data_IF_745471386171
#
_entry.id   IF_745471386171
#
_cell.length_a   1.000
_cell.length_b   1.000
_cell.length_c   1.000
_cell.angle_alpha   90.00
_cell.angle_beta   90.00
_cell.angle_gamma   90.00
#
_symmetry.space_group_name_H-M   'P 1'
#
loop_
_entity.id
_entity.type
_entity.pdbx_description
1 polymer ?
#
# COMPACT_ATOMS: atom_id res chain seq x y z
N UNK A 1 9.10 -0.61 -18.84
CA UNK A 1 9.62 0.61 -18.80
C UNK A 1 11.31 0.43 -18.93
N UNK A 2 11.61 1.61 -19.50
CA UNK A 2 13.12 1.74 -19.77
C UNK A 2 13.89 2.15 -18.44
N UNK A 3 14.67 1.93 -18.07
CA UNK A 3 15.31 1.82 -16.57
C UNK A 3 16.10 3.31 -16.45
N UNK A 4 16.71 3.75 -18.16
CA UNK A 4 16.79 5.18 -18.22
C UNK A 4 15.60 6.31 -17.83
N UNK A 5 14.62 5.76 -18.52
CA UNK A 5 12.89 6.50 -18.27
C UNK A 5 12.42 7.10 -17.17
N UNK A 6 12.62 5.29 -16.64
CA UNK A 6 12.32 5.64 -15.53
C UNK A 6 13.09 6.10 -14.13
N UNK A 7 14.71 6.55 -14.42
CA UNK A 7 15.65 6.80 -13.16
C UNK A 7 15.46 8.82 -13.57
N UNK A 8 15.21 8.85 -15.11
CA UNK A 8 14.49 10.32 -15.22
C UNK A 8 13.48 10.82 -14.95
N UNK A 9 12.56 10.13 -14.78
CA UNK A 9 11.63 10.71 -14.00
C UNK A 9 11.38 10.52 -12.60
N UNK A 10 12.10 9.53 -11.84
CA UNK A 10 11.94 9.59 -10.57
C UNK A 10 13.19 10.74 -9.96
N UNK A 11 14.58 11.39 -10.46
CA UNK A 11 15.26 11.79 -9.86
C UNK A 11 14.48 13.77 -10.29
N UNK A 12 13.59 13.59 -11.18
CA UNK A 12 13.01 15.15 -11.15
C UNK A 12 11.53 15.32 -10.32
N UNK A 13 11.68 15.87 -9.24
CA UNK A 13 10.54 15.73 -8.58
C UNK A 13 9.80 16.76 -8.79
N UNK A 14 9.51 17.48 -10.04
CA UNK A 14 8.14 18.08 -10.85
C UNK A 14 7.81 16.84 -12.13
N UNK A 15 8.50 16.16 -12.25
CA UNK A 15 7.90 14.92 -13.52
C UNK A 15 7.44 13.54 -12.81
N UNK A 16 7.76 13.29 -11.59
CA UNK A 16 7.64 11.99 -10.66
C UNK A 16 6.28 11.76 -11.06
N UNK A 17 5.31 11.37 -11.83
CA UNK A 17 4.47 10.64 -11.48
C UNK A 17 3.87 9.75 -10.66
N UNK A 18 5.14 9.11 -10.40
CA UNK A 18 4.85 8.41 -9.09
C UNK A 18 4.49 8.70 -7.49
N UNK A 19 4.28 10.07 -7.61
CA UNK A 19 4.10 10.76 -6.42
C UNK A 19 2.53 10.99 -6.11
N UNK A 20 1.27 11.04 -7.64
CA UNK A 20 0.34 11.58 -7.38
C UNK A 20 0.22 11.57 -9.02
N UNK A 21 -0.12 9.87 -9.40
CA UNK A 21 -0.29 9.83 -10.80
C UNK A 21 -1.49 10.57 -11.40
N UNK A 22 -2.80 10.54 -10.34
CA UNK A 22 -4.11 11.09 -10.49
C UNK A 22 -3.65 12.74 -11.19
N UNK A 23 -3.11 13.82 -10.26
CA UNK A 23 -2.62 14.48 -10.42
C UNK A 23 -1.76 14.77 -11.66
N UNK A 24 -1.27 14.23 -11.58
CA UNK A 24 -0.66 13.91 -13.49
C UNK A 24 -1.57 13.83 -14.38
N UNK A 25 -2.66 13.09 -14.19
CA UNK A 25 -3.65 13.11 -15.35
C UNK A 25 -4.56 14.06 -15.78
N UNK A 26 -5.02 15.07 -14.34
CA UNK A 26 -5.40 16.45 -14.31
C UNK A 26 -4.90 17.07 -14.79
N UNK A 27 -3.84 17.38 -14.62
CA UNK A 27 -3.20 18.47 -15.43
C UNK A 27 -2.70 18.07 -16.91
N UNK A 28 -3.10 17.53 -17.64
CA UNK A 28 -2.89 16.63 -18.90
C UNK A 28 -5.04 17.03 -19.68
N UNK A 29 -5.60 17.05 -18.91
CA UNK A 29 -7.09 16.70 -18.77
C UNK A 29 -7.48 15.14 -19.11
N UNK A 30 -6.43 14.42 -19.07
CA UNK A 30 -6.84 13.03 -19.16
C UNK A 30 -7.57 11.92 -18.45
N UNK A 31 -8.10 12.86 -17.11
CA UNK A 31 -8.92 12.01 -16.26
C UNK A 31 -10.07 11.50 -16.87
N UNK A 32 -10.93 10.22 -16.57
CA UNK A 32 -12.16 9.99 -16.92
C UNK A 32 -13.19 10.30 -15.81
N UNK A 33 -14.42 10.14 -15.87
CA UNK A 33 -15.22 10.83 -15.24
C UNK A 33 -15.11 9.90 -14.05
N UNK A 34 -15.04 8.59 -13.44
CA UNK A 34 -14.84 8.00 -12.51
C UNK A 34 -13.57 8.37 -11.72
N UNK A 35 -12.43 8.65 -12.81
CA UNK A 35 -11.49 9.29 -11.92
C UNK A 35 -11.37 10.75 -11.43
N UNK A 36 -12.41 11.76 -12.37
CA UNK A 36 -12.61 12.91 -11.78
C UNK A 36 -13.79 12.90 -9.80
N UNK A 37 -14.33 11.66 -10.40
CA UNK A 37 -15.14 11.42 -8.49
C UNK A 37 -13.99 11.47 -7.28
N UNK A 38 -12.90 10.30 -8.15
CA UNK A 38 -12.10 9.92 -7.20
C UNK A 38 -11.13 10.82 -6.82
N UNK A 39 -11.14 11.78 -8.14
CA UNK A 39 -10.00 13.40 -7.83
C UNK A 39 -10.52 14.30 -6.78
N UNK A 40 -11.61 13.88 -6.74
CA UNK A 40 -12.50 15.09 -5.88
C UNK A 40 -12.78 14.76 -4.78
N UNK A 41 -11.95 13.37 -4.37
CA UNK A 41 -12.64 12.42 -2.95
C UNK A 41 -11.61 12.29 -2.24
N UNK A 42 -11.69 11.86 -0.73
CA UNK A 42 -10.75 11.37 0.17
C UNK A 42 -10.00 10.29 -0.62
N UNK A 43 -10.39 9.34 -1.39
CA UNK A 43 -9.91 8.43 -1.90
C UNK A 43 -8.81 9.04 -2.66
N UNK A 44 -8.44 10.54 -3.13
CA UNK A 44 -7.63 10.39 -4.04
C UNK A 44 -6.51 10.51 -2.60
N UNK A 45 -6.48 11.12 -1.46
CA UNK A 45 -5.60 11.39 -0.71
C UNK A 45 -5.15 10.00 -0.13
N UNK A 46 -5.68 8.63 -0.15
CA UNK A 46 -5.52 7.80 0.21
C UNK A 46 -4.46 6.75 -0.88
N UNK A 47 -5.27 7.33 -2.25
CA UNK A 47 -4.40 6.58 -3.26
C UNK A 47 -2.60 7.39 -3.03
N UNK A 48 -2.40 8.43 -3.08
CA UNK A 48 -1.55 9.25 -2.88
C UNK A 48 -0.64 8.71 -1.37
N UNK A 49 -1.31 8.74 -0.85
CA UNK A 49 -0.36 8.26 0.90
C UNK A 49 0.30 6.56 0.93
N UNK A 50 -0.68 5.74 -0.41
CA UNK A 50 0.01 4.66 -0.83
C UNK A 50 1.31 5.18 -1.37
N UNK A 51 1.42 5.72 -2.76
CA UNK A 51 2.12 6.05 -3.76
C UNK A 51 3.51 6.66 -2.36
N UNK A 52 3.22 7.59 -1.84
CA UNK A 52 4.59 7.83 -1.15
C UNK A 52 4.70 7.66 0.34
N UNK A 53 4.26 6.42 0.58
CA UNK A 53 4.20 5.61 1.95
C UNK A 53 5.73 5.53 2.42
N UNK A 54 6.05 5.96 3.31
CA UNK A 54 7.39 5.81 3.38
C UNK A 54 7.51 4.54 4.45
N UNK A 55 9.11 3.76 4.34
CA UNK A 55 9.08 2.15 4.60
C UNK A 55 10.62 2.17 4.81
N UNK A 56 10.76 1.08 5.99
CA UNK A 56 11.96 0.65 6.24
C UNK A 56 11.87 -0.84 5.99
N UNK A 57 10.96 -1.41 6.13
CA UNK A 57 10.43 -3.11 5.30
C UNK A 57 9.06 -2.31 4.67
N UNK A 58 8.71 -3.56 4.09
CA UNK A 58 7.46 -3.39 3.33
C UNK A 58 6.03 -4.06 4.15
N UNK A 59 6.54 -3.66 5.46
CA UNK A 59 5.08 -4.42 6.20
C UNK A 59 3.98 -3.75 6.26
N UNK A 60 3.87 -2.20 5.76
CA UNK A 60 2.57 -1.58 5.37
C UNK A 60 1.82 -1.98 4.32
N UNK A 61 2.83 -2.60 3.31
CA UNK A 61 1.43 -3.15 1.73
C UNK A 61 0.94 -4.49 2.53
N UNK A 62 1.23 -5.42 2.81
CA UNK A 62 0.22 -6.36 3.23
C UNK A 62 -0.75 -6.10 4.23
N UNK A 63 -0.61 -4.87 5.04
CA UNK A 63 -1.59 -4.01 5.73
C UNK A 63 -2.47 -3.62 5.15
N UNK A 64 -2.16 -2.78 3.93
CA UNK A 64 -2.75 -2.31 3.00
C UNK A 64 -3.91 -3.02 2.21
N UNK A 65 -3.18 -4.05 1.85
CA UNK A 65 -3.58 -5.03 0.72
C UNK A 65 -4.90 -5.82 1.78
N UNK A 66 -4.78 -6.33 3.17
CA UNK A 66 -5.86 -6.36 3.61
C UNK A 66 -7.28 -5.65 3.64
N UNK A 67 -7.04 -4.39 3.19
CA UNK A 67 -7.83 -2.92 3.09
C UNK A 67 -8.48 -3.88 1.78
N UNK A 68 -7.54 -3.62 0.44
CA UNK A 68 -8.10 -4.04 -0.73
C UNK A 68 -8.78 -5.57 -1.39
N UNK A 69 -8.34 -6.04 0.15
CA UNK A 69 -9.12 -7.50 -0.45
C UNK A 69 -9.86 -8.17 -1.61
N UNK A 70 -8.52 -8.31 -2.33
CA UNK A 70 -8.81 -8.82 -3.90
C UNK A 70 -9.76 -8.14 -4.77
N UNK A 71 -9.81 -6.83 -4.70
CA UNK A 71 -11.00 -5.66 -4.92
C UNK A 71 -12.52 -5.89 -4.41
N UNK A 72 -12.37 -6.33 -3.64
CA UNK A 72 -14.02 -6.13 -2.88
C UNK A 72 -13.25 -5.34 -1.30
N UNK A 73 -13.19 -4.26 -1.42
CA UNK A 73 -12.62 -3.24 -0.11
C UNK A 73 -13.32 -3.03 1.32
N UNK A 74 -12.38 -3.37 1.87
CA UNK A 74 -13.22 -3.15 3.18
C UNK A 74 -12.86 -1.92 3.83
N UNK A 75 -13.80 -1.55 4.66
CA UNK A 75 -13.42 -0.21 5.38
C UNK A 75 -12.55 -1.04 6.96
N UNK A 76 -13.07 -1.81 7.50
CA UNK A 76 -11.76 -2.44 8.41
C UNK A 76 -11.47 -3.75 8.23
N UNK A 77 -10.20 -4.00 8.97
CA UNK A 77 -9.85 -5.59 8.68
C UNK A 77 -9.77 -6.11 9.70
N UNK A 78 -9.95 -7.09 10.03
CA UNK A 78 -9.99 -8.10 11.31
C UNK A 78 -8.62 -9.17 11.29
N UNK A 79 -8.53 -9.72 11.72
CA UNK A 79 -7.06 -10.73 12.15
C UNK A 79 -7.31 -11.49 10.91
N UNK A 80 -7.92 -12.45 10.49
CA UNK A 80 -8.06 -13.34 9.12
C UNK A 80 -7.69 -12.25 8.36
N UNK A 81 -8.02 -10.89 7.89
CA UNK A 81 -8.06 -10.12 6.60
C UNK A 81 -6.33 -10.27 6.31
N UNK A 82 -5.63 -9.57 7.73
CA UNK A 82 -4.50 -9.42 7.93
C UNK A 82 -3.25 -10.14 7.79
N UNK A 83 -3.69 -11.85 7.84
CA UNK A 83 -3.17 -12.96 7.83
C UNK A 83 -3.00 -13.46 6.42
N UNK A 84 -4.48 -13.37 5.97
CA UNK A 84 -4.38 -13.74 4.55
C UNK A 84 -3.57 -12.80 3.61
N UNK A 85 -3.90 -11.03 4.00
CA UNK A 85 -2.89 -10.37 2.97
C UNK A 85 -1.47 -10.72 3.42
N UNK A 86 -0.74 -11.32 4.42
CA UNK A 86 0.66 -11.23 4.69
C UNK A 86 1.21 -12.54 4.38
N UNK A 87 -0.04 -13.70 4.45
CA UNK A 87 0.47 -14.60 3.90
C UNK A 87 0.61 -15.05 2.51
N UNK A 88 -0.24 -14.55 1.81
CA UNK A 88 -0.30 -13.99 0.28
C UNK A 88 0.58 -13.22 -0.16
N UNK A 89 1.23 -11.99 0.32
CA UNK A 89 2.21 -11.28 0.00
C UNK A 89 3.46 -11.43 -0.01
N UNK A 90 3.89 -12.21 1.34
CA UNK A 90 5.02 -13.03 1.87
C UNK A 90 5.13 -14.45 1.24
N UNK A 91 4.40 -15.13 0.94
CA UNK A 91 4.18 -16.59 -0.07
C UNK A 91 5.32 -16.40 -2.05
N UNK A 92 5.16 -14.77 -2.33
CA UNK A 92 5.74 -14.42 -3.31
C UNK A 92 7.35 -14.36 -3.25
N UNK A 93 8.27 -15.15 -4.13
CA UNK A 93 9.87 -15.28 -3.63
C UNK A 93 9.91 -13.37 -3.77
N UNK A 94 9.52 -12.58 -4.40
CA UNK A 94 10.28 -11.59 -4.89
C UNK A 94 10.25 -10.44 -3.47
N UNK A 95 8.99 -10.86 -2.28
CA UNK A 95 8.58 -10.21 -1.40
C UNK A 95 9.44 -10.79 0.26
N UNK A 96 10.02 -11.44 -0.15
CA UNK A 96 10.62 -12.09 1.09
C UNK A 96 11.47 -11.40 2.13
N UNK A 97 12.41 -10.51 0.95
CA UNK A 97 13.78 -10.18 1.37
C UNK A 97 13.90 -9.28 2.72
N UNK A 98 13.21 -8.98 2.98
CA UNK A 98 12.82 -8.20 3.82
C UNK A 98 12.34 -9.46 5.38
N UNK A 99 12.21 -10.08 4.80
CA UNK A 99 11.18 -11.08 6.47
C UNK A 99 12.75 -11.98 6.81
N UNK A 100 13.44 -11.99 5.82
CA UNK A 100 14.84 -13.02 5.61
C UNK A 100 15.76 -12.19 6.11
N UNK A 101 15.83 -10.82 6.10
CA UNK A 101 17.08 -10.38 6.52
C UNK A 101 16.90 -9.63 8.04
N UNK A 102 15.50 -10.14 8.49
CA UNK A 102 15.28 -10.01 10.03
C UNK A 102 15.59 -11.08 11.29
N UNK A 103 16.43 -11.42 12.29
CA UNK A 103 16.03 -12.10 12.97
C UNK A 103 15.13 -13.26 13.44
N UNK A 104 14.33 -11.71 13.76
CA UNK A 104 13.12 -12.08 14.31
C UNK A 104 11.61 -12.59 13.37
N UNK A 105 12.27 -12.08 12.02
CA UNK A 105 11.30 -12.86 11.12
C UNK A 105 11.73 -13.56 10.06
N UNK A 106 13.00 -14.19 10.24
CA UNK A 106 13.63 -15.06 9.33
C UNK A 106 13.39 -16.66 9.39
N UNK A 107 12.60 -17.10 10.04
CA UNK A 107 11.69 -18.16 10.58
C UNK A 107 9.93 -18.12 9.79
N UNK A 108 9.70 -16.95 9.09
CA UNK A 108 8.51 -16.87 9.10
C UNK A 108 7.53 -17.89 8.24
N UNK A 109 8.84 -18.80 6.80
CA UNK A 109 7.73 -19.58 6.54
C UNK A 109 7.10 -20.93 7.33
N UNK A 110 7.26 -20.81 9.04
CA UNK A 110 6.77 -21.50 9.98
C UNK A 110 5.99 -20.95 10.43
N UNK A 111 5.45 -19.57 10.56
CA UNK A 111 4.56 -19.00 11.12
C UNK A 111 3.09 -19.55 11.03
N UNK A 112 2.39 -19.74 12.19
CA UNK A 112 0.82 -19.08 11.91
C UNK A 112 0.98 -18.02 12.16
N UNK A 113 -1.42 -18.04 12.37
CA UNK A 113 -2.05 -16.99 11.98
C UNK A 113 -1.06 -15.53 12.78
N UNK A 114 -1.08 -16.32 14.44
CA UNK A 114 -0.85 -15.64 15.39
C UNK A 114 0.10 -15.03 15.22
N UNK A 115 1.66 -15.46 14.90
CA UNK A 115 2.86 -14.83 14.27
C UNK A 115 2.55 -13.45 12.95
N UNK A 116 2.01 -13.64 12.10
CA UNK A 116 1.85 -12.93 11.33
C UNK A 116 0.93 -11.62 11.95
N UNK A 117 -0.41 -11.52 12.52
CA UNK A 117 -1.02 -10.58 13.37
C UNK A 117 -0.20 -10.63 14.12
N UNK A 118 0.81 -10.95 15.10
CA UNK A 118 1.44 -9.99 16.22
C UNK A 118 2.23 -9.23 15.42
N UNK A 119 3.08 -9.67 14.06
CA UNK A 119 3.86 -8.69 13.50
C UNK A 119 3.44 -7.73 13.22
N UNK A 120 1.86 -7.98 12.35
CA UNK A 120 1.27 -6.45 12.05
C UNK A 120 0.91 -5.31 13.13
N UNK A 121 0.28 -6.06 14.22
CA UNK A 121 -0.13 -5.29 15.05
C UNK A 121 1.32 -4.54 16.07
N UNK A 122 2.13 -4.76 16.47
CA UNK A 122 3.52 -4.42 16.96
C UNK A 122 4.38 -3.24 15.65
N UNK A 123 3.86 -4.35 14.50
CA UNK A 123 4.54 -3.16 12.90
C UNK A 123 3.93 -3.89 11.89
N UNK A 124 3.49 -2.91 11.57
CA UNK A 124 2.98 -1.28 10.65
C UNK A 124 1.72 -1.04 11.68
N UNK A 125 0.79 -1.57 12.07
CA UNK A 125 -0.45 -1.04 12.20
C UNK A 125 -0.47 0.17 13.39
N UNK A 126 0.57 0.24 14.59
CA UNK A 126 0.57 1.08 16.06
C UNK A 126 1.35 2.67 15.00
N UNK A 127 1.85 1.66 13.75
CA UNK A 127 2.97 3.14 13.00
C UNK A 127 2.11 4.01 11.75
N UNK A 128 1.59 3.14 10.97
CA UNK A 128 -0.09 3.95 10.56
C UNK A 128 -0.93 4.79 11.09
N UNK A 129 -1.47 4.21 12.39
CA UNK A 129 -2.18 5.17 12.91
C UNK A 129 -1.71 6.26 13.63
N UNK A 130 -0.01 6.20 13.67
CA UNK A 130 0.48 7.63 14.02
C UNK A 130 0.95 8.44 12.59
N UNK A 131 1.52 7.80 11.79
CA UNK A 131 1.84 8.48 10.42
C UNK A 131 0.85 9.07 9.27
N UNK A 132 -0.01 7.99 9.19
CA UNK A 132 -1.46 8.74 8.43
C UNK A 132 -2.64 8.20 9.26
N UNK A 133 -2.81 8.76 10.36
CA UNK A 133 -4.02 9.60 11.42
C UNK A 133 -5.30 9.71 10.35
N UNK A 134 -5.06 10.71 9.10
CA UNK A 134 -5.75 10.82 8.49
C UNK A 134 -6.70 10.20 7.51
N UNK A 135 -6.01 9.10 7.37
CA UNK A 135 -6.52 7.53 6.72
C UNK A 135 -6.66 6.53 7.43
N UNK A 136 -6.30 6.16 8.66
CA UNK A 136 -6.70 4.97 9.70
C UNK A 136 -7.44 5.32 10.88
N UNK A 137 -7.94 4.63 11.82
CA UNK A 137 -8.84 4.95 12.68
C UNK A 137 -8.58 3.05 13.53
N UNK A 138 -8.77 3.06 14.73
CA UNK A 138 -9.08 2.30 15.65
C UNK A 138 -10.31 2.01 15.63
N UNK A 139 -10.62 0.78 15.62
CA UNK A 139 -12.33 0.19 15.87
C UNK A 139 -12.63 -0.97 16.25
N UNK A 140 -13.32 -1.55 17.98
CA UNK A 140 -13.66 -1.90 18.56
C UNK A 140 -13.80 -3.78 17.61
N UNK A 141 -13.27 -4.66 18.15
CA UNK A 141 -12.97 -5.99 17.18
C UNK A 141 -12.73 -5.94 16.03
N UNK A 142 -11.80 -4.96 15.13
CA UNK A 142 -11.38 -4.88 13.97
C UNK A 142 -9.37 -4.57 14.26
N UNK A 143 -8.54 -4.97 13.82
CA UNK A 143 -7.36 -5.00 13.84
C UNK A 143 -6.97 -3.22 13.21
N UNK A 144 -7.51 -2.95 12.14
CA UNK A 144 -7.30 -1.23 11.73
C UNK A 144 -8.31 -0.99 10.86
N UNK A 145 -8.69 0.19 10.99
CA UNK A 145 -9.91 0.53 10.10
C UNK A 145 -9.78 2.01 9.37
N UNK A 146 -10.24 2.06 8.00
CA UNK A 146 -10.61 3.45 7.34
C UNK A 146 -11.61 4.16 7.93
N UNK A 147 -11.16 6.13 7.78
CA UNK A 147 -12.55 6.90 8.27
C UNK A 147 -13.70 6.49 7.59
N UNK A 148 -14.58 6.54 7.98
CA UNK A 148 -16.12 6.46 7.05
C UNK A 148 -16.48 6.98 6.24
N UNK A 149 -15.28 8.25 5.71
CA UNK A 149 -15.56 8.99 4.73
C UNK A 149 -15.30 8.28 3.50
N UNK A 150 -14.38 7.25 3.40
CA UNK A 150 -14.24 5.94 2.64
C UNK A 150 -14.84 5.21 2.10
N UNK A 151 -16.34 5.27 3.04
CA UNK A 151 -17.55 3.92 2.14
C UNK A 151 -18.17 4.93 1.05
N UNK A 152 -18.20 6.01 0.89
CA UNK A 152 -18.66 6.82 -0.45
C UNK A 152 -17.65 6.50 -1.96
N UNK A 153 -16.45 6.37 -1.68
CA UNK A 153 -15.27 6.01 -2.56
C UNK A 153 -15.04 4.49 -3.03
N UNK A 154 -15.05 3.34 -1.55
CA UNK A 154 -14.63 1.91 -1.61
C UNK A 154 -15.40 1.38 -3.39
N UNK A 155 -16.70 1.48 -3.53
CA UNK A 155 -17.31 1.25 -4.85
C UNK A 155 -16.90 1.36 -6.33
N UNK A 156 -15.94 3.04 -6.20
CA UNK A 156 -15.46 3.44 -7.35
C UNK A 156 -14.59 2.48 -8.26
N UNK A 157 -14.98 2.44 -9.35
CA UNK A 157 -14.19 1.03 -10.29
C UNK A 157 -12.97 1.82 -10.30
N UNK A 158 -12.50 3.07 -10.29
CA UNK A 158 -11.15 3.78 -10.62
C UNK A 158 -10.27 4.30 -9.20
N UNK A 159 -11.22 3.96 -8.18
CA UNK A 159 -10.69 3.48 -6.89
C UNK A 159 -9.57 2.25 -6.61
N UNK A 160 -10.43 1.35 -7.29
CA UNK A 160 -9.92 -0.26 -7.11
C UNK A 160 -8.89 -0.36 -7.79
N UNK A 161 -8.89 0.42 -9.09
CA UNK A 161 -7.63 0.45 -10.31
C UNK A 161 -6.80 0.89 -9.94
N UNK A 162 -6.72 2.14 -9.22
CA UNK A 162 -5.66 2.90 -8.72
C UNK A 162 -5.35 2.50 -7.37
N UNK A 163 -5.96 2.10 -6.82
CA UNK A 163 -5.79 1.25 -5.32
C UNK A 163 -4.38 0.10 -5.36
N UNK A 164 -4.43 -1.10 -6.42
CA UNK A 164 -3.81 -2.24 -6.97
C UNK A 164 -2.63 -1.62 -7.30
N UNK A 165 -2.87 -0.32 -8.75
CA UNK A 165 -1.56 -0.05 -9.12
C UNK A 165 -0.69 0.72 -7.79
N UNK A 166 -1.19 1.77 -7.40
CA UNK A 166 -0.41 1.81 -6.36
C UNK A 166 0.57 1.00 -5.38
N UNK A 167 -0.14 0.21 -5.09
CA UNK A 167 0.39 -1.04 -3.79
C UNK A 167 1.36 -1.55 -4.72
N UNK A 168 1.18 -2.16 -6.04
CA UNK A 168 2.25 -2.91 -6.87
C UNK A 168 3.42 -1.76 -7.47
N UNK A 169 3.41 -0.63 -7.79
CA UNK A 169 4.36 0.25 -8.00
C UNK A 169 4.84 0.58 -6.99
N UNK A 170 4.99 1.08 -5.38
CA UNK A 170 5.20 1.23 -4.37
C UNK A 170 6.23 -0.02 -4.11
N UNK A 171 5.58 -1.58 -4.44
CA UNK A 171 6.01 -2.51 -3.65
C UNK A 171 7.51 -2.59 -4.70
N UNK A 172 7.29 -2.40 -6.21
CA UNK A 172 8.40 -2.60 -7.16
C UNK A 172 9.42 -1.87 -7.08
N UNK A 173 8.93 -0.53 -6.48
CA UNK A 173 10.02 0.85 -6.26
C UNK A 173 10.69 0.89 -5.25
N UNK A 174 9.98 -0.35 -3.87
CA UNK A 174 11.00 0.07 -2.90
C UNK A 174 11.96 -1.31 -3.37
N UNK A 175 11.79 -2.25 -3.79
CA UNK A 175 12.79 -3.45 -4.01
C UNK A 175 13.51 -3.15 -5.15
N UNK A 176 13.06 -2.46 -5.99
CA UNK A 176 14.14 -1.84 -7.35
C UNK A 176 15.47 -1.12 -6.68
N UNK A 177 14.94 0.39 -5.53
CA UNK A 177 15.90 0.79 -5.04
C UNK A 177 16.51 0.40 -3.96
N UNK A 178 16.55 -0.82 -3.69
CA UNK A 178 17.97 -1.82 -2.86
C UNK A 178 18.64 -2.53 -3.96
N UNK A 179 18.01 -3.10 -4.96
CA UNK A 179 18.81 -4.13 -6.11
C UNK A 179 19.64 -3.07 -6.64
N UNK A 180 19.19 -1.64 -6.81
CA UNK A 180 20.72 -0.66 -7.50
C UNK A 180 21.75 -1.05 -6.83
N UNK A 181 21.87 -1.42 -5.30
CA UNK A 181 23.16 -1.55 -4.64
C UNK A 181 23.77 -2.67 -4.31
N UNK A 182 23.22 -3.57 -5.08
CA UNK A 182 24.26 -4.92 -5.31
C UNK A 182 24.27 -5.47 -7.16
N UNK A 183 24.67 -4.64 -7.69
CA UNK A 183 25.57 -4.66 -9.17
C UNK A 183 26.68 -3.36 -9.41
#
# INVERSE_FOLDING_TARGET
MDDSLYSSIKSNSKLNIFKDYLEFLNKHDELTESEKVLFSSVGHDFIKMIENISMSKTYKIPVIYAFYNHGDIKIAVDEDDIYEAFYEFYSRASNKVDMFRDKSTSNFEKWNKDDYVKLAKKNPVKFLLKSESQCFKEKEGYVLALHDEMKEIIENKAFKEHMIDALECRTKRYYDGRNSTYF
#
